data_IF_948575387103
#
_entry.id   IF_948575387103
#
_cell.length_a   1.000
_cell.length_b   1.000
_cell.length_c   1.000
_cell.angle_alpha   90.00
_cell.angle_beta   90.00
_cell.angle_gamma   90.00
#
_symmetry.space_group_name_H-M   'P 1'
#
loop_
_entity.id
_entity.type
_entity.pdbx_description
1 polymer ?
#
# COMPACT_ATOMS: atom_id res chain seq x y z
N UNK A 1 -1.79 -17.33 -19.17
CA UNK A 1 -2.97 -16.40 -18.43
C UNK A 1 -2.84 -16.57 -17.22
N UNK A 2 -1.63 -15.80 -16.84
CA UNK A 2 -0.96 -15.78 -15.33
C UNK A 2 -2.50 -14.49 -14.83
N UNK A 3 -3.25 -15.47 -13.40
CA UNK A 3 -3.99 -14.94 -13.12
C UNK A 3 -3.30 -13.94 -11.66
N UNK A 4 -3.16 -12.83 -12.24
CA UNK A 4 -2.50 -11.96 -10.51
C UNK A 4 -3.60 -12.26 -9.83
N UNK A 5 -3.05 -13.23 -8.43
CA UNK A 5 -4.00 -13.22 -7.51
C UNK A 5 -3.50 -12.01 -6.64
N UNK A 6 -4.20 -11.11 -6.22
CA UNK A 6 -3.45 -9.77 -4.96
C UNK A 6 -3.30 -10.42 -3.70
N UNK A 7 -1.65 -10.53 -3.84
CA UNK A 7 -1.15 -10.56 -2.65
C UNK A 7 -1.19 -10.12 -1.24
N UNK A 8 -1.30 -10.87 0.09
CA UNK A 8 -1.97 -10.96 1.10
C UNK A 8 -0.79 -9.67 2.09
N UNK A 9 -1.17 -9.16 3.17
CA UNK A 9 -0.14 -8.37 3.81
C UNK A 9 1.14 -9.22 4.15
N UNK A 10 0.84 -10.51 4.53
CA UNK A 10 1.36 -11.13 5.02
C UNK A 10 2.36 -12.06 4.46
N UNK A 11 2.18 -11.81 2.84
CA UNK A 11 2.93 -12.63 1.30
C UNK A 11 3.92 -11.51 1.25
N UNK A 12 3.32 -10.14 1.18
CA UNK A 12 4.20 -9.65 1.03
C UNK A 12 5.37 -9.03 2.28
N UNK A 13 5.28 -9.73 3.37
CA UNK A 13 6.43 -9.60 4.68
C UNK A 13 6.82 -10.48 4.10
N UNK A 14 6.46 -11.81 3.48
CA UNK A 14 7.47 -13.31 3.49
C UNK A 14 8.54 -12.27 2.39
N UNK A 15 7.60 -12.05 0.64
CA UNK A 15 8.64 -11.70 -0.15
C UNK A 15 9.70 -10.45 0.07
N UNK A 16 9.78 -9.51 1.13
CA UNK A 16 10.55 -8.49 1.48
C UNK A 16 11.61 -9.56 2.11
N UNK A 17 11.29 -10.26 3.00
CA UNK A 17 12.06 -11.04 3.96
C UNK A 17 13.01 -11.95 2.85
N UNK A 18 12.29 -12.64 2.03
CA UNK A 18 12.73 -13.41 1.07
C UNK A 18 13.81 -12.23 0.39
N UNK A 19 13.96 -11.30 -0.42
CA UNK A 19 14.49 -10.71 -0.88
C UNK A 19 15.97 -9.73 0.32
N UNK A 20 15.92 -10.28 1.16
CA UNK A 20 16.43 -9.32 2.58
C UNK A 20 16.40 -7.43 2.65
N UNK A 21 15.01 -7.86 1.98
CA UNK A 21 14.47 -6.21 2.67
C UNK A 21 14.13 -6.14 3.14
N UNK A 22 13.83 -4.65 4.08
CA UNK A 22 12.39 -4.11 5.09
C UNK A 22 11.70 -3.53 4.52
N UNK A 23 10.50 -3.10 5.09
CA UNK A 23 9.27 -2.40 4.79
C UNK A 23 10.10 -0.80 4.65
N UNK A 24 10.89 -0.27 5.79
CA UNK A 24 11.81 1.05 5.62
C UNK A 24 12.72 0.84 4.73
N UNK A 25 13.19 0.05 4.11
CA UNK A 25 14.21 -0.09 2.77
C UNK A 25 13.63 0.15 1.72
N UNK A 26 12.85 -0.72 1.32
CA UNK A 26 11.82 -0.64 0.40
C UNK A 26 10.92 1.05 0.21
N UNK A 27 10.56 1.79 1.47
CA UNK A 27 10.09 2.27 1.48
C UNK A 27 10.67 3.45 1.20
N UNK A 28 12.00 3.89 1.45
CA UNK A 28 13.07 4.70 1.17
C UNK A 28 13.64 4.45 -0.39
N UNK A 29 13.50 3.22 -1.12
CA UNK A 29 14.04 3.41 -2.25
C UNK A 29 13.04 3.49 -3.40
N UNK A 30 12.07 3.30 -3.05
CA UNK A 30 10.61 4.01 -3.83
C UNK A 30 10.33 5.19 -3.49
N UNK A 31 10.94 6.12 -2.64
CA UNK A 31 10.47 7.48 -2.48
C UNK A 31 9.29 7.92 -1.41
N UNK A 32 8.96 6.72 -0.68
CA UNK A 32 7.88 6.81 0.34
C UNK A 32 7.96 7.12 1.54
N UNK A 33 7.33 7.47 2.21
CA UNK A 33 7.17 7.35 3.92
C UNK A 33 6.68 6.11 4.44
N UNK A 34 8.41 6.00 5.36
CA UNK A 34 7.71 4.61 6.12
C UNK A 34 6.73 4.36 6.59
N UNK A 35 6.10 4.87 7.10
CA UNK A 35 4.32 5.33 7.80
C UNK A 35 3.31 5.27 6.76
N UNK A 36 3.51 5.83 5.62
CA UNK A 36 2.41 5.48 4.55
C UNK A 36 1.78 3.98 3.85
N UNK A 37 3.63 3.35 3.84
CA UNK A 37 3.95 2.01 3.49
C UNK A 37 2.76 0.93 5.12
N UNK A 38 3.23 1.29 5.90
CA UNK A 38 2.13 0.28 7.33
C UNK A 38 1.20 1.09 7.38
N UNK A 39 0.56 1.99 6.97
CA UNK A 39 -0.65 2.32 6.54
C UNK A 39 -1.80 1.41 5.76
N UNK A 40 -1.09 1.33 4.49
CA UNK A 40 -1.17 0.56 3.61
C UNK A 40 -1.57 -0.89 3.80
N UNK A 41 -0.19 -1.33 4.18
CA UNK A 41 -0.27 -2.98 4.98
C UNK A 41 -1.15 -3.35 5.34
N UNK A 42 -1.29 -2.77 7.06
CA UNK A 42 -2.48 -2.37 7.90
C UNK A 42 -4.06 -2.61 7.78
N UNK A 43 -3.94 -1.98 6.35
CA UNK A 43 -5.51 -1.78 5.59
C UNK A 43 -6.02 -0.60 6.52
N UNK A 44 -5.28 0.54 7.36
CA UNK A 44 -6.00 2.20 7.65
C UNK A 44 -6.17 2.63 6.73
N UNK A 45 -4.72 2.83 5.26
CA UNK A 45 -5.51 3.31 4.25
C UNK A 45 -5.98 2.78 3.01
N UNK A 46 -7.22 3.13 2.98
CA UNK A 46 -8.06 2.42 1.44
C UNK A 46 -7.45 2.27 0.31
N UNK A 47 -6.25 2.56 0.29
CA UNK A 47 -5.46 3.29 -1.21
C UNK A 47 -6.06 2.89 -2.50
N UNK A 48 -6.85 3.99 -2.04
CA UNK A 48 -7.99 4.12 -3.82
C UNK A 48 -7.26 4.98 -4.65
N UNK A 49 -6.06 6.23 -3.86
CA UNK A 49 -5.63 7.03 -5.01
C UNK A 49 -4.23 7.35 -4.22
N UNK A 50 -3.45 8.05 -4.52
CA UNK A 50 -2.49 8.75 -4.76
C UNK A 50 -0.90 7.76 -4.24
N UNK A 51 -0.54 8.56 -2.88
CA UNK A 51 0.83 7.16 -3.05
C UNK A 51 0.28 6.36 -2.04
N UNK A 52 -0.81 5.75 -1.65
CA UNK A 52 -0.96 4.93 -0.35
C UNK A 52 -1.67 3.77 -2.04
N UNK A 53 -2.48 4.50 -2.83
CA UNK A 53 -2.33 3.29 -4.43
C UNK A 53 -0.99 2.79 -4.80
N UNK A 54 -0.52 3.78 -5.16
CA UNK A 54 0.60 2.88 -5.77
C UNK A 54 1.65 2.66 -5.01
N UNK A 55 1.54 2.60 -3.60
CA UNK A 55 2.16 1.88 -2.94
C UNK A 55 1.77 0.15 -2.43
N UNK A 56 0.27 0.12 -2.59
CA UNK A 56 -0.67 -1.25 -2.54
C UNK A 56 -0.12 -1.75 -4.25
N UNK A 57 -0.80 -1.52 -5.46
CA UNK A 57 0.07 -1.68 -6.55
C UNK A 57 1.22 -1.88 -6.69
N UNK A 58 2.06 -1.60 -6.05
CA UNK A 58 3.16 -1.84 -6.10
C UNK A 58 4.09 -3.02 -5.24
N UNK A 59 3.61 -3.18 -4.53
CA UNK A 59 3.55 -4.01 -3.12
C UNK A 59 2.69 -5.43 -3.97
N UNK A 60 1.73 -5.25 -4.34
CA UNK A 60 1.08 -6.55 -5.05
C UNK A 60 -0.44 -6.68 -4.60
N UNK A 61 -0.46 -5.43 -3.32
CA UNK A 61 -1.63 -5.58 -2.56
C UNK A 61 -3.06 -5.82 -3.26
N UNK A 62 -3.17 -5.30 -4.53
CA UNK A 62 -4.08 -4.64 -5.22
C UNK A 62 -3.54 -4.87 -6.70
N UNK A 63 -4.30 -5.26 -7.62
CA UNK A 63 -4.15 -5.56 -8.95
C UNK A 63 -4.73 -3.99 -9.70
N UNK A 64 -3.49 -3.60 -10.51
CA UNK A 64 -3.75 -2.63 -11.63
C UNK A 64 -4.52 -2.58 -12.65
N UNK A 65 -5.80 -3.37 -12.51
CA UNK A 65 -6.06 -4.09 -13.57
C UNK A 65 -7.37 -2.47 -13.75
N UNK A 66 -7.05 -1.56 -14.87
CA UNK A 66 -7.52 -0.15 -15.75
C UNK A 66 -7.55 0.76 -14.91
N UNK A 67 -7.05 1.85 -15.32
CA UNK A 67 -6.97 3.39 -16.04
C UNK A 67 -7.90 4.23 -15.16
N UNK A 68 -7.40 5.67 -15.45
CA UNK A 68 -7.72 6.77 -14.19
C UNK A 68 -9.01 7.76 -14.42
N UNK A 69 -10.12 7.54 -14.15
CA UNK A 69 -11.34 8.69 -14.21
C UNK A 69 -11.63 9.02 -13.18
N UNK A 70 -11.21 10.46 -12.26
CA UNK A 70 -12.24 11.28 -11.60
C UNK A 70 -12.57 10.79 -10.24
N UNK A 71 -12.50 11.94 -9.34
CA UNK A 71 -12.48 11.87 -8.06
C UNK A 71 -13.68 12.19 -7.57
N UNK A 72 -14.53 11.11 -7.03
CA UNK A 72 -15.49 11.42 -6.02
C UNK A 72 -15.28 10.40 -4.48
N UNK A 73 -15.38 10.96 -3.74
CA UNK A 73 -15.99 10.14 -2.62
C UNK A 73 -14.50 9.92 -1.34
N UNK A 74 -14.53 10.96 -0.51
CA UNK A 74 -15.00 10.98 0.76
C UNK A 74 -14.40 10.38 1.89
N UNK A 75 -14.05 10.76 2.76
CA UNK A 75 -13.60 10.01 4.09
C UNK A 75 -13.05 8.97 5.03
N UNK A 76 -12.11 9.54 5.78
CA UNK A 76 -12.15 8.98 6.79
C UNK A 76 -11.38 9.37 7.71
N UNK A 77 -11.59 10.64 8.71
CA UNK A 77 -11.81 10.86 9.99
C UNK A 77 -10.63 9.78 11.02
N UNK A 78 -9.53 10.02 11.47
CA UNK A 78 -9.27 9.93 12.81
C UNK A 78 -8.58 10.64 13.75
N UNK A 79 -9.37 11.53 14.43
CA UNK A 79 -8.71 12.04 15.44
C UNK A 79 -7.44 12.00 16.11
N UNK A 80 -6.77 12.43 16.17
CA UNK A 80 -5.84 13.23 17.28
C UNK A 80 -6.41 13.71 18.39
N UNK A 81 -6.36 12.63 19.80
CA UNK A 81 -7.05 13.19 21.46
C UNK A 81 -5.54 13.27 21.87
N UNK A 82 -5.55 14.31 22.01
CA UNK A 82 -4.34 14.24 22.99
C UNK A 82 -4.95 14.92 24.87
N UNK A 83 -4.99 14.30 25.68
CA UNK A 83 -5.00 14.97 26.91
C UNK A 83 -3.92 14.22 27.81
#
# INVERSE_FOLDING_TARGET
MRRETALTPDQVRQQLRQRGETLTKWAAEHGYDRKAVYRVMSGTDKAYYGNAHKIAVELGLKLAEEEPSTPAGTGNTQRRAAA
#
